data_IF_957927738456
#
_entry.id   IF_957927738456
#
_cell.length_a   1.000
_cell.length_b   1.000
_cell.length_c   1.000
_cell.angle_alpha   90.00
_cell.angle_beta   90.00
_cell.angle_gamma   90.00
#
_symmetry.space_group_name_H-M   'P 1'
#
loop_
_entity.id
_entity.type
_entity.pdbx_description
1 polymer ?
#
# COMPACT_ATOMS: atom_id res chain seq x y z
N UNK A 1 -53.80 -8.56 14.84
CA UNK A 1 -52.67 -7.95 15.31
C UNK A 1 -51.80 -7.33 14.69
N UNK A 2 -52.00 -6.35 13.80
CA UNK A 2 -51.24 -5.45 12.47
C UNK A 2 -51.04 -4.19 13.27
N UNK A 3 -52.34 -3.67 13.36
CA UNK A 3 -52.29 -1.83 14.40
C UNK A 3 -52.05 -1.39 15.85
N UNK A 4 -51.46 -2.70 16.63
CA UNK A 4 -50.36 -2.32 17.99
C UNK A 4 -49.01 -2.29 17.89
N UNK A 5 -48.68 -2.76 17.31
CA UNK A 5 -47.14 -2.39 16.43
C UNK A 5 -46.36 -0.65 16.46
N UNK A 6 -47.03 -0.41 15.31
CA UNK A 6 -47.21 1.09 14.81
C UNK A 6 -47.35 1.99 16.21
N UNK A 7 -48.09 1.79 16.90
CA UNK A 7 -48.34 2.82 17.84
C UNK A 7 -47.29 2.44 19.02
N UNK A 8 -47.01 1.63 19.54
CA UNK A 8 -45.79 1.33 20.51
C UNK A 8 -44.63 1.84 19.77
N UNK A 9 -44.53 1.76 19.00
CA UNK A 9 -42.98 1.87 18.08
C UNK A 9 -42.95 3.94 18.32
N UNK A 10 -43.64 4.28 17.64
CA UNK A 10 -44.19 5.82 17.51
C UNK A 10 -43.96 6.65 18.72
N UNK A 11 -44.64 5.66 20.06
CA UNK A 11 -44.56 6.17 21.27
C UNK A 11 -42.80 6.04 22.32
N UNK A 12 -42.48 4.99 22.06
CA UNK A 12 -40.88 5.07 22.23
C UNK A 12 -40.08 5.92 21.40
N UNK A 13 -40.51 6.32 20.42
CA UNK A 13 -39.20 7.60 19.71
C UNK A 13 -40.09 8.81 19.96
N UNK A 14 -41.24 9.15 20.54
CA UNK A 14 -41.83 10.40 20.68
C UNK A 14 -40.98 10.56 22.39
N UNK A 15 -40.89 9.54 23.06
CA UNK A 15 -40.23 9.35 24.49
C UNK A 15 -38.50 9.30 24.13
N UNK A 16 -38.13 8.99 23.81
CA UNK A 16 -37.13 9.29 23.58
C UNK A 16 -36.30 10.92 22.67
N UNK A 17 -37.44 10.98 22.04
CA UNK A 17 -37.06 12.83 21.31
C UNK A 17 -37.63 13.94 22.27
N UNK A 18 -38.47 13.45 23.31
CA UNK A 18 -38.77 14.15 24.84
C UNK A 18 -38.23 13.97 26.16
N UNK A 19 -37.06 13.30 26.40
CA UNK A 19 -36.23 12.75 26.87
C UNK A 19 -34.67 13.66 26.13
N UNK A 20 -34.69 13.88 25.45
CA UNK A 20 -33.30 14.88 24.44
C UNK A 20 -33.54 16.45 25.51
N UNK A 21 -34.74 16.53 25.67
CA UNK A 21 -34.85 18.16 25.84
C UNK A 21 -34.52 18.16 27.24
N UNK A 22 -34.23 17.77 28.20
CA UNK A 22 -33.87 17.43 29.88
C UNK A 22 -32.41 17.68 29.48
N UNK A 23 -31.72 16.99 28.90
CA UNK A 23 -29.81 17.13 29.00
C UNK A 23 -28.93 18.42 28.54
N UNK A 24 -28.47 18.73 29.69
CA UNK A 24 -27.59 19.65 29.17
C UNK A 24 -27.33 19.57 28.06
N UNK A 25 -26.44 20.82 27.35
CA UNK A 25 -25.88 20.42 25.85
C UNK A 25 -25.13 19.90 25.80
N UNK A 26 -23.95 19.82 26.45
CA UNK A 26 -22.60 18.92 26.87
C UNK A 26 -22.79 17.48 26.59
N UNK A 27 -24.02 17.06 27.42
CA UNK A 27 -24.13 15.42 27.22
C UNK A 27 -25.23 14.98 26.05
N UNK A 28 -25.76 15.86 25.63
CA UNK A 28 -26.04 15.47 24.16
C UNK A 28 -25.41 15.58 22.79
N UNK A 29 -24.05 16.17 23.51
CA UNK A 29 -22.64 16.64 22.45
C UNK A 29 -22.36 15.25 22.33
N UNK A 30 -22.67 14.78 23.48
CA UNK A 30 -21.31 13.70 23.96
C UNK A 30 -22.21 12.35 23.12
N UNK A 31 -23.63 12.11 23.64
CA UNK A 31 -24.52 10.95 23.16
C UNK A 31 -24.30 10.66 21.53
N UNK A 32 -24.77 12.09 21.18
CA UNK A 32 -24.46 11.79 19.36
C UNK A 32 -23.60 11.86 18.85
N UNK A 33 -22.17 12.21 19.71
CA UNK A 33 -20.70 12.12 18.98
C UNK A 33 -20.34 10.42 19.02
N UNK A 34 -20.79 9.49 20.13
CA UNK A 34 -20.62 8.26 20.26
C UNK A 34 -21.68 7.25 19.52
N UNK A 35 -22.77 7.85 19.36
CA UNK A 35 -23.67 7.64 18.33
C UNK A 35 -23.52 7.23 17.08
N UNK A 36 -23.12 8.48 16.62
CA UNK A 36 -22.33 8.40 15.16
C UNK A 36 -20.58 7.39 14.71
N UNK A 37 -20.28 7.68 15.94
CA UNK A 37 -18.83 6.93 16.31
C UNK A 37 -19.52 5.49 15.85
N UNK A 38 -20.40 4.76 16.69
CA UNK A 38 -21.10 3.22 16.25
C UNK A 38 -21.33 3.10 15.31
N UNK A 39 -22.06 4.69 14.64
CA UNK A 39 -22.97 3.92 12.89
C UNK A 39 -21.98 3.89 12.42
N UNK A 40 -20.54 5.02 12.50
CA UNK A 40 -19.85 4.78 11.10
C UNK A 40 -18.78 3.61 11.18
N UNK A 41 -18.18 3.27 12.43
CA UNK A 41 -17.71 1.94 12.81
C UNK A 41 -18.59 0.26 12.09
N UNK A 42 -19.88 0.75 12.55
CA UNK A 42 -20.90 -0.07 11.74
C UNK A 42 -20.78 -0.06 9.86
N UNK A 43 -20.69 1.08 9.28
CA UNK A 43 -20.62 1.34 8.05
C UNK A 43 -19.05 0.26 7.85
N UNK A 44 -18.21 0.99 8.15
CA UNK A 44 -17.32 0.42 8.49
C UNK A 44 -16.74 -1.13 7.98
N UNK A 45 -17.56 -1.92 8.88
CA UNK A 45 -17.77 -3.04 9.34
C UNK A 45 -18.12 -3.85 8.26
N UNK A 46 -19.58 -3.14 7.86
CA UNK A 46 -20.21 -4.02 6.63
C UNK A 46 -19.82 -3.69 5.12
N UNK A 47 -19.19 -2.82 4.92
CA UNK A 47 -18.09 -2.75 3.59
C UNK A 47 -17.53 -4.30 2.77
N UNK A 48 -18.52 -4.04 1.91
CA UNK A 48 -16.89 -4.77 0.87
C UNK A 48 -16.73 -4.88 -0.05
N UNK A 49 -15.67 -5.34 -0.41
CA UNK A 49 -14.60 -4.45 -1.89
C UNK A 49 -14.54 -5.93 -3.09
N UNK A 50 -14.83 -5.09 -4.19
CA UNK A 50 -14.50 -6.30 -5.30
C UNK A 50 -14.06 -5.32 -6.67
N UNK A 51 -13.63 -6.48 -7.27
CA UNK A 51 -13.43 -5.29 -8.36
C UNK A 51 -15.08 -4.78 -9.60
N UNK A 52 -15.01 -4.04 -10.50
CA UNK A 52 -15.95 -3.04 -10.89
C UNK A 52 -16.58 -3.80 -12.10
N UNK A 53 -17.63 -3.96 -12.56
CA UNK A 53 -18.08 -4.84 -13.87
C UNK A 53 -18.07 -3.85 -14.89
N UNK A 54 -18.18 -3.50 -16.08
CA UNK A 54 -18.31 -2.58 -17.00
C UNK A 54 -19.45 -1.52 -17.06
N UNK A 55 -20.97 -2.45 -15.89
CA UNK A 55 -21.78 -1.82 -15.98
C UNK A 55 -21.97 -0.85 -14.76
N UNK A 56 -21.22 -1.03 -13.74
CA UNK A 56 -20.48 0.08 -12.32
C UNK A 56 -19.84 1.19 -13.07
N UNK A 57 -19.19 1.59 -13.92
CA UNK A 57 -18.01 2.36 -14.42
C UNK A 57 -18.64 3.46 -14.49
N UNK A 58 -20.31 3.77 -14.69
CA UNK A 58 -21.07 4.99 -14.97
C UNK A 58 -21.27 5.79 -13.58
N UNK A 59 -21.43 4.29 -12.44
CA UNK A 59 -21.54 5.43 -11.14
C UNK A 59 -20.18 5.44 -11.13
N UNK A 60 -19.07 4.92 -10.88
CA UNK A 60 -17.90 5.03 -10.59
C UNK A 60 -17.21 6.56 -11.43
N UNK A 61 -17.88 6.78 -12.57
CA UNK A 61 -17.88 8.11 -12.95
C UNK A 61 -18.58 9.34 -12.19
N UNK A 62 -19.83 9.05 -11.90
CA UNK A 62 -20.22 10.22 -11.03
C UNK A 62 -19.78 10.17 -9.80
N UNK A 63 -19.19 9.55 -9.08
CA UNK A 63 -18.44 9.52 -8.01
C UNK A 63 -17.23 10.48 -7.96
N UNK A 64 -16.76 10.18 -8.96
CA UNK A 64 -15.05 10.81 -9.59
C UNK A 64 -15.29 12.35 -10.06
N UNK A 65 -16.41 12.30 -11.01
CA UNK A 65 -16.65 14.26 -11.07
C UNK A 65 -17.32 14.97 -10.41
N UNK A 66 -17.81 14.21 -9.64
CA UNK A 66 -18.11 14.74 -7.75
C UNK A 66 -17.15 14.90 -6.68
N UNK A 67 -15.44 14.68 -7.14
CA UNK A 67 -15.20 14.40 -6.40
C UNK A 67 -13.43 15.14 -6.77
N UNK A 68 -13.69 15.44 -8.10
CA UNK A 68 -12.78 16.49 -8.55
C UNK A 68 -13.31 17.57 -9.43
N UNK A 69 -12.56 18.77 -9.63
CA UNK A 69 -12.89 19.77 -10.57
C UNK A 69 -12.69 18.52 -12.27
N UNK A 70 -13.49 19.55 -13.09
CA UNK A 70 -13.31 18.59 -14.68
C UNK A 70 -12.13 18.57 -15.07
N UNK A 71 -11.05 19.19 -15.15
CA UNK A 71 -9.73 19.43 -15.62
C UNK A 71 -9.17 18.26 -14.68
N UNK A 72 -9.97 18.02 -13.30
CA UNK A 72 -8.74 17.04 -12.79
C UNK A 72 -9.10 15.44 -12.80
N UNK A 73 -10.74 15.51 -12.77
CA UNK A 73 -11.45 14.30 -13.12
C UNK A 73 -10.83 13.30 -14.22
N UNK A 74 -11.11 12.09 -14.25
CA UNK A 74 -10.80 11.11 -15.66
C UNK A 74 -12.51 10.83 -15.82
N UNK A 75 -11.83 11.24 -17.54
CA UNK A 75 -13.20 10.70 -18.56
C UNK A 75 -13.48 9.33 -18.14
N UNK A 76 -14.82 9.02 -18.50
CA UNK A 76 -15.58 8.14 -18.53
C UNK A 76 -15.25 6.52 -19.65
N UNK A 77 -14.25 7.28 -20.61
CA UNK A 77 -13.42 6.51 -21.59
C UNK A 77 -12.31 6.21 -20.75
N UNK A 78 -11.60 6.94 -20.76
CA UNK A 78 -10.40 6.59 -19.32
C UNK A 78 -11.09 5.49 -18.31
N UNK A 79 -11.91 5.50 -17.39
CA UNK A 79 -12.47 4.92 -16.60
C UNK A 79 -12.62 3.16 -17.14
N UNK A 80 -13.44 3.18 -18.50
CA UNK A 80 -13.67 1.94 -19.39
C UNK A 80 -12.54 1.48 -19.50
N UNK A 81 -11.32 2.13 -19.83
CA UNK A 81 -10.09 1.77 -20.66
C UNK A 81 -9.01 1.27 -19.11
N UNK A 82 -9.10 1.54 -18.20
CA UNK A 82 -8.42 1.26 -16.50
C UNK A 82 -9.47 0.09 -16.28
N UNK A 83 -10.81 0.23 -16.39
CA UNK A 83 -11.04 -1.28 -16.25
C UNK A 83 -10.88 -2.54 -16.86
N UNK A 84 -11.02 -1.88 -18.09
CA UNK A 84 -10.42 -3.35 -18.97
C UNK A 84 -9.00 -3.54 -19.41
N UNK A 85 -8.27 -2.92 -19.00
CA UNK A 85 -6.67 -3.11 -19.35
C UNK A 85 -6.25 -3.20 -17.90
N UNK A 86 -6.18 -2.37 -16.49
CA UNK A 86 -5.65 -2.60 -15.56
C UNK A 86 -6.97 -3.05 -14.27
N UNK A 87 -7.75 -3.49 -14.65
CA UNK A 87 -9.01 -4.13 -13.65
C UNK A 87 -8.69 -4.94 -12.43
N UNK A 88 -7.53 -5.71 -12.74
CA UNK A 88 -6.98 -6.26 -11.21
C UNK A 88 -6.66 -5.35 -10.44
N UNK A 89 -6.52 -3.89 -10.70
CA UNK A 89 -5.57 -2.87 -9.67
C UNK A 89 -6.75 -1.75 -10.11
N UNK A 90 -8.29 -2.21 -10.09
CA UNK A 90 -9.50 -1.70 -9.99
C UNK A 90 -10.31 -2.30 -8.68
N UNK A 91 -10.59 -1.21 -7.32
CA UNK A 91 -11.30 -1.76 -6.58
C UNK A 91 -13.05 -0.81 -6.33
N UNK A 92 -13.94 -1.49 -5.78
CA UNK A 92 -14.92 -0.51 -5.44
C UNK A 92 -14.59 -1.26 -3.98
N UNK A 93 -15.68 -0.04 -3.31
CA UNK A 93 -16.28 -0.38 -2.14
C UNK A 93 -17.48 -0.32 -2.39
N UNK A 94 -17.91 -1.58 -1.56
CA UNK A 94 -19.71 -1.66 -1.58
C UNK A 94 -20.51 -1.60 -0.41
N UNK A 95 -21.60 -0.83 -0.31
CA UNK A 95 -21.86 -0.54 1.12
C UNK A 95 -23.90 -0.94 0.88
N UNK A 96 -24.36 -1.35 1.48
CA UNK A 96 -26.11 -1.95 1.37
C UNK A 96 -26.13 -1.75 0.05
N UNK A 97 -25.39 -2.91 -0.36
CA UNK A 97 -25.54 -3.18 -2.38
C UNK A 97 -25.06 -1.72 -3.32
N UNK A 98 -24.74 -0.67 -2.83
CA UNK A 98 -24.13 0.37 -3.77
C UNK A 98 -22.29 0.47 -3.31
N UNK A 99 -22.21 1.42 -4.36
CA UNK A 99 -21.16 1.42 -4.93
C UNK A 99 -20.62 2.49 -3.49
N UNK A 100 -20.06 2.74 -2.98
CA UNK A 100 -20.05 4.35 -2.14
C UNK A 100 -18.21 4.75 -2.46
N UNK A 101 -17.55 3.92 -3.30
CA UNK A 101 -16.28 4.83 -3.43
C UNK A 101 -15.05 3.50 -3.93
N UNK A 102 -14.01 4.35 -4.37
CA UNK A 102 -12.91 3.43 -5.36
C UNK A 102 -12.05 3.63 -5.20
N UNK A 103 -10.96 3.17 -5.51
CA UNK A 103 -9.80 3.22 -5.65
C UNK A 103 -9.09 2.41 -7.43
N UNK A 104 -8.63 3.35 -8.34
CA UNK A 104 -8.59 2.75 -9.62
C UNK A 104 -6.72 3.07 -9.79
N UNK A 105 -6.17 2.31 -10.56
CA UNK A 105 -4.51 2.42 -10.60
C UNK A 105 -4.22 1.94 -11.83
N UNK A 106 -2.76 2.02 -12.90
CA UNK A 106 -2.30 1.82 -13.44
C UNK A 106 -0.84 1.20 -13.28
N UNK A 107 -0.33 0.37 -14.35
CA UNK A 107 1.24 0.07 -13.79
C UNK A 107 1.85 0.54 -14.80
N UNK A 108 3.28 1.58 -14.57
CA UNK A 108 3.80 2.18 -15.25
C UNK A 108 5.48 2.05 -14.76
N UNK A 109 6.33 2.67 -16.16
CA UNK A 109 8.25 2.07 -15.85
C UNK A 109 8.22 3.71 -15.14
N UNK A 110 7.92 4.63 -15.09
CA UNK A 110 8.37 6.25 -14.84
C UNK A 110 6.94 6.58 -14.11
N UNK A 111 7.38 7.55 -13.10
CA UNK A 111 6.03 7.97 -12.70
C UNK A 111 5.82 9.54 -13.36
N UNK A 112 5.78 9.78 -14.56
CA UNK A 112 5.42 10.70 -15.41
C UNK A 112 3.95 11.29 -15.71
N UNK A 113 3.67 12.34 -16.65
CA UNK A 113 2.46 12.74 -16.86
C UNK A 113 1.82 11.87 -17.99
N UNK A 114 3.00 11.50 -18.87
CA UNK A 114 2.30 10.67 -19.67
C UNK A 114 2.32 9.19 -19.15
N UNK A 115 3.05 8.84 -18.92
CA UNK A 115 3.00 7.62 -18.25
C UNK A 115 1.17 6.80 -17.47
N UNK A 116 0.42 8.04 -16.69
CA UNK A 116 -0.84 8.74 -16.22
C UNK A 116 -1.82 7.82 -17.32
N UNK A 117 -2.02 7.66 -17.98
CA UNK A 117 -2.65 7.63 -19.46
C UNK A 117 -2.60 6.46 -20.01
N UNK A 118 -1.26 5.35 -19.71
CA UNK A 118 -1.38 4.49 -20.42
C UNK A 118 -0.92 3.12 -18.95
N UNK A 119 -1.28 2.00 -19.17
CA UNK A 119 -1.01 0.20 -18.53
C UNK A 119 0.12 0.16 -19.37
N UNK A 120 1.08 -0.29 -18.32
CA UNK A 120 2.29 -0.87 -19.12
C UNK A 120 2.34 -2.47 -17.73
N UNK A 121 1.75 -2.98 -18.19
CA UNK A 121 1.61 -4.23 -17.18
C UNK A 121 3.43 -4.98 -16.83
N UNK A 122 4.45 -4.63 -17.58
CA UNK A 122 6.03 -5.10 -17.15
C UNK A 122 6.60 -3.99 -16.18
N UNK A 123 5.67 -2.43 -15.71
CA UNK A 123 5.70 -1.89 -15.26
C UNK A 123 5.94 -2.06 -14.04
N UNK A 124 6.96 -1.12 -12.97
CA UNK A 124 7.30 -1.85 -11.43
C UNK A 124 6.58 -0.89 -10.53
N UNK A 125 5.85 0.47 -10.98
CA UNK A 125 5.11 1.14 -9.97
C UNK A 125 3.62 1.09 -10.59
N UNK A 126 2.96 0.84 -9.25
CA UNK A 126 1.64 0.92 -9.68
C UNK A 126 0.94 2.60 -8.96
N UNK A 127 0.93 3.72 -10.52
CA UNK A 127 0.12 4.55 -10.87
C UNK A 127 -1.15 4.27 -9.82
N UNK A 128 -1.84 4.91 -8.60
CA UNK A 128 -3.20 5.16 -8.41
C UNK A 128 -3.61 6.46 -8.86
N UNK A 129 -4.95 6.68 -9.40
CA UNK A 129 -5.30 7.67 -10.02
C UNK A 129 -6.40 8.23 -9.30
N UNK A 130 -7.46 7.49 -9.16
CA UNK A 130 -8.73 7.81 -8.17
C UNK A 130 -8.31 7.06 -6.93
N UNK A 131 -8.80 8.37 -5.99
CA UNK A 131 -9.21 7.59 -4.72
C UNK A 131 -10.79 8.20 -3.61
N UNK A 132 -11.71 7.70 -4.23
CA UNK A 132 -12.78 8.89 -4.02
C UNK A 132 -13.48 8.21 -3.65
N UNK A 133 -14.79 8.96 -2.38
CA UNK A 133 -15.40 8.35 -1.88
C UNK A 133 -16.82 9.49 -2.13
N UNK A 134 -18.28 8.79 -2.56
CA UNK A 134 -19.33 9.75 -2.62
C UNK A 134 -19.45 10.45 -1.54
N UNK A 135 -19.67 11.52 -1.67
CA UNK A 135 -20.18 12.96 -0.74
C UNK A 135 -20.67 12.44 0.72
N UNK A 136 -22.00 11.95 0.64
CA UNK A 136 -22.68 11.87 1.83
C UNK A 136 -22.01 10.47 2.71
N UNK A 137 -21.37 9.85 2.20
CA UNK A 137 -20.22 8.82 2.88
C UNK A 137 -19.14 9.49 3.38
N UNK A 138 -18.47 10.30 2.95
CA UNK A 138 -16.94 11.01 3.51
C UNK A 138 -16.99 11.02 4.70
N UNK A 139 -15.82 11.17 5.41
CA UNK A 139 -15.51 11.45 6.78
C UNK A 139 -16.45 10.11 8.10
N UNK A 140 -16.47 9.07 7.11
CA UNK A 140 -17.18 8.11 8.14
C UNK A 140 -16.20 6.76 7.87
N UNK A 141 -14.78 7.04 7.69
CA UNK A 141 -13.79 5.83 7.88
C UNK A 141 -13.74 5.15 6.37
N UNK A 142 -14.49 5.47 5.34
CA UNK A 142 -14.83 4.27 4.27
C UNK A 142 -13.41 4.71 3.37
N UNK A 143 -12.72 5.71 3.20
CA UNK A 143 -11.23 6.39 2.50
C UNK A 143 -10.39 5.53 2.91
N UNK A 144 -10.06 5.19 4.41
CA UNK A 144 -9.37 4.53 5.05
C UNK A 144 -9.19 3.00 5.22
N UNK A 145 -10.44 2.34 5.24
CA UNK A 145 -10.71 1.53 5.00
C UNK A 145 -10.52 0.69 3.75
N UNK A 146 -11.07 1.17 2.69
CA UNK A 146 -10.81 1.06 1.23
C UNK A 146 -9.25 1.21 0.94
N UNK A 147 -8.67 2.21 1.03
CA UNK A 147 -7.25 2.36 1.20
C UNK A 147 -6.45 1.12 1.21
N UNK A 148 -6.20 0.87 3.13
CA UNK A 148 -5.82 -0.43 3.58
C UNK A 148 -6.30 -1.25 3.22
N UNK A 149 -7.40 -1.71 2.87
CA UNK A 149 -8.00 -2.93 2.30
C UNK A 149 -7.40 -3.33 0.84
N UNK A 150 -7.01 -2.10 -0.17
CA UNK A 150 -6.56 -2.01 -1.38
C UNK A 150 -5.05 -2.38 -1.51
N UNK A 151 -4.34 -1.57 -0.49
CA UNK A 151 -2.55 -1.90 -0.49
C UNK A 151 -2.56 -3.74 0.30
N UNK A 152 -3.25 -3.69 0.73
CA UNK A 152 -3.30 -5.43 1.48
C UNK A 152 -3.28 -6.21 -0.12
N UNK A 153 -4.20 -6.03 -0.14
CA UNK A 153 -4.82 -6.69 -1.55
C UNK A 153 -3.75 -6.90 -2.74
N UNK A 154 -3.12 -5.36 -2.77
CA UNK A 154 -1.91 -5.39 -3.77
C UNK A 154 -0.70 -6.05 -3.15
N UNK A 155 0.00 -6.05 -1.88
CA UNK A 155 0.29 -6.90 -1.47
C UNK A 155 0.22 -8.20 -1.41
N UNK A 156 -1.07 -8.61 -1.02
CA UNK A 156 -1.06 -10.16 -0.79
C UNK A 156 -1.19 -11.03 -3.05
N UNK A 157 -1.61 -10.15 -3.47
CA UNK A 157 -1.43 -10.46 -5.14
C UNK A 157 -0.33 -10.34 -5.50
N UNK A 158 0.66 -9.18 -5.45
CA UNK A 158 2.05 -9.28 -5.94
C UNK A 158 2.84 -10.45 -5.32
N UNK A 159 2.07 -11.21 -5.44
CA UNK A 159 3.58 -12.33 -4.93
C UNK A 159 4.57 -12.84 -6.10
N UNK A 160 5.03 -12.39 -7.66
CA UNK A 160 6.00 -12.28 -8.15
C UNK A 160 6.89 -10.96 -8.00
N UNK A 161 6.44 -10.10 -7.04
CA UNK A 161 6.75 -9.01 -6.58
C UNK A 161 7.29 -8.48 -8.22
N UNK A 162 6.56 -8.00 -8.66
CA UNK A 162 7.10 -7.21 -9.87
C UNK A 162 6.68 -5.99 -9.53
N UNK A 163 5.42 -5.46 -8.87
CA UNK A 163 5.10 -3.78 -8.45
C UNK A 163 6.38 -4.25 -7.09
N UNK A 164 7.00 -3.31 -7.15
CA UNK A 164 8.21 -2.25 -6.28
C UNK A 164 7.32 -1.43 -5.79
N UNK A 165 6.71 -0.70 -5.96
CA UNK A 165 6.10 0.45 -5.26
C UNK A 165 4.42 0.97 -5.59
N UNK A 166 3.66 1.67 -4.56
CA UNK A 166 2.50 2.29 -4.57
C UNK A 166 2.85 3.80 -4.93
N UNK A 167 2.54 4.22 -6.35
CA UNK A 167 2.60 5.72 -6.41
C UNK A 167 1.57 6.41 -6.80
N UNK A 168 1.31 7.96 -6.12
CA UNK A 168 0.46 8.77 -6.20
C UNK A 168 0.80 10.15 -6.14
N UNK A 169 -0.32 11.21 -6.61
CA UNK A 169 0.42 12.49 -6.29
C UNK A 169 -1.80 13.37 -5.20
N UNK A 170 -0.56 13.76 -4.57
CA UNK A 170 -1.61 14.41 -3.56
C UNK A 170 -1.87 15.49 -3.14
N UNK A 171 -2.73 16.43 -3.08
CA UNK A 171 -2.88 17.96 -2.46
C UNK A 171 -2.47 17.72 -0.95
N UNK A 172 -1.82 19.08 -0.55
CA UNK A 172 -1.10 19.30 0.75
C UNK A 172 -1.72 18.76 1.80
N UNK A 173 -3.31 19.01 1.90
CA UNK A 173 -4.65 19.06 3.08
C UNK A 173 -4.47 17.01 3.13
N UNK A 174 -4.36 16.79 2.02
CA UNK A 174 -4.44 14.72 2.10
C UNK A 174 -3.13 14.25 2.48
N UNK A 175 -2.05 14.67 3.09
CA UNK A 175 -1.03 14.13 2.96
C UNK A 175 -0.75 13.45 4.34
N UNK A 176 -1.25 13.53 5.15
CA UNK A 176 -1.66 13.26 6.85
C UNK A 176 -2.67 12.18 6.32
N UNK A 177 -3.59 11.93 5.79
CA UNK A 177 -4.38 10.56 5.19
C UNK A 177 -3.87 9.41 4.75
N UNK A 178 -3.06 10.03 3.50
CA UNK A 178 -2.12 9.19 2.84
C UNK A 178 -0.89 8.05 3.79
N UNK A 179 -0.50 9.48 4.35
CA UNK A 179 0.72 8.77 5.64
C UNK A 179 -0.44 7.79 7.02
N UNK A 180 -0.99 8.20 6.93
CA UNK A 180 -2.19 7.31 8.09
C UNK A 180 -2.05 5.77 7.14
N UNK A 181 -1.95 5.89 5.83
CA UNK A 181 -2.00 4.53 5.31
C UNK A 181 -0.76 3.51 4.77
N UNK A 182 0.10 4.27 5.67
CA UNK A 182 1.80 3.49 4.85
C UNK A 182 1.99 4.46 3.94
N UNK A 183 1.82 5.55 3.21
CA UNK A 183 2.82 6.14 2.40
C UNK A 183 3.99 7.43 3.02
N UNK A 184 4.67 7.56 2.17
CA UNK A 184 5.69 8.39 2.36
C UNK A 184 5.32 9.35 1.84
N UNK A 185 6.20 11.17 2.06
CA UNK A 185 5.69 11.90 1.04
C UNK A 185 7.18 12.18 0.25
N UNK A 186 7.48 11.83 -0.78
CA UNK A 186 8.78 12.22 -1.34
C UNK A 186 9.06 13.54 -1.53
N UNK A 187 8.32 14.29 -2.29
CA UNK A 187 8.76 15.44 -3.00
C UNK A 187 7.45 16.54 -3.46
N UNK A 188 7.22 17.50 -3.41
CA UNK A 188 6.43 18.50 -4.30
C UNK A 188 6.76 17.77 -5.85
N UNK A 189 5.49 17.62 -6.30
CA UNK A 189 5.24 16.89 -7.80
C UNK A 189 5.84 18.15 -8.85
N UNK A 190 6.80 17.91 -9.79
CA UNK A 190 6.76 18.59 -11.07
C UNK A 190 5.78 18.22 -11.79
N UNK A 191 4.76 17.46 -12.00
CA UNK A 191 3.79 17.46 -12.77
C UNK A 191 2.45 18.05 -12.21
N UNK A 192 1.79 19.12 -13.30
CA UNK A 192 1.15 20.42 -12.39
C UNK A 192 -0.24 19.95 -13.31
N UNK A 193 -1.28 19.83 -12.14
CA UNK A 193 -2.43 19.02 -12.97
C UNK A 193 -3.24 20.80 -11.96
N UNK A 194 -3.94 21.41 -12.77
CA UNK A 194 -4.70 22.51 -12.40
C UNK A 194 -3.94 23.83 -11.65
N UNK A 195 -4.15 24.68 -10.52
CA UNK A 195 -3.23 25.80 -10.01
C UNK A 195 -2.74 25.62 -8.81
N UNK A 196 -2.87 24.25 -8.12
CA UNK A 196 -2.30 24.11 -6.62
C UNK A 196 -1.03 22.99 -7.12
N UNK A 197 -0.41 23.17 -5.63
CA UNK A 197 0.83 21.99 -5.78
C UNK A 197 0.33 20.90 -5.25
N UNK A 198 0.71 19.63 -5.98
CA UNK A 198 0.72 18.58 -5.49
C UNK A 198 1.82 17.89 -5.21
N UNK A 199 1.62 16.68 -4.30
CA UNK A 199 2.83 16.12 -4.04
C UNK A 199 3.18 14.64 -4.43
N UNK A 200 4.45 14.22 -4.25
CA UNK A 200 4.24 12.80 -5.01
C UNK A 200 4.43 11.67 -3.27
N UNK A 201 3.90 10.73 -3.62
CA UNK A 201 3.85 10.16 -2.58
C UNK A 201 4.01 8.56 -2.82
N UNK A 202 5.03 7.87 -2.07
CA UNK A 202 5.10 6.56 -2.65
C UNK A 202 4.25 5.51 -1.28
N UNK A 203 4.30 4.32 -1.18
CA UNK A 203 4.53 3.04 -0.72
C UNK A 203 4.90 2.08 -1.47
N UNK A 204 6.58 1.39 -0.81
CA UNK A 204 6.88 0.16 -1.12
C UNK A 204 6.14 -1.09 -0.77
N UNK A 205 6.16 -1.76 -1.98
CA UNK A 205 5.66 -3.01 -1.77
C UNK A 205 6.63 -3.90 -1.08
N UNK A 206 8.45 -3.67 -1.22
CA UNK A 206 9.13 -4.43 -0.95
C UNK A 206 9.43 -4.06 0.78
N UNK A 207 10.16 -5.13 1.29
CA UNK A 207 9.84 -5.18 2.76
C UNK A 207 11.60 -4.73 3.35
N UNK A 208 11.36 -3.49 4.06
CA UNK A 208 12.18 -2.36 4.43
C UNK A 208 12.82 -3.08 6.06
N UNK A 209 11.70 -3.77 6.51
CA UNK A 209 11.83 -4.08 8.28
C UNK A 209 11.84 -5.31 8.32
N UNK A 210 12.32 -6.02 9.70
CA UNK A 210 11.35 -7.12 10.02
C UNK A 210 10.67 -7.44 10.43
N UNK A 211 9.18 -8.43 10.48
CA UNK A 211 8.46 -8.24 11.11
C UNK A 211 8.53 -8.02 12.75
N UNK A 212 7.76 -7.03 13.42
CA UNK A 212 7.81 -6.83 14.91
C UNK A 212 7.70 -7.69 15.49
N UNK A 213 8.60 -8.20 16.03
CA UNK A 213 8.30 -9.18 17.18
C UNK A 213 8.28 -10.65 16.96
N UNK A 214 8.32 -11.15 15.51
CA UNK A 214 8.75 -12.31 14.87
C UNK A 214 9.93 -12.71 13.87
N UNK A 215 10.85 -10.98 13.57
CA UNK A 215 12.16 -11.49 12.75
C UNK A 215 13.16 -10.78 13.63
N UNK A 216 14.66 -10.90 13.17
CA UNK A 216 15.80 -10.15 13.74
C UNK A 216 16.62 -10.05 12.62
N UNK A 217 17.90 -8.99 12.44
CA UNK A 217 18.15 -8.77 11.43
C UNK A 217 19.71 -9.57 11.75
N UNK A 218 20.20 -10.45 10.45
CA UNK A 218 21.23 -11.16 10.36
C UNK A 218 21.84 -10.56 9.56
N UNK A 219 23.44 -10.70 9.41
CA UNK A 219 23.84 -10.23 8.85
C UNK A 219 24.88 -11.33 7.91
N UNK A 220 25.21 -11.35 6.67
CA UNK A 220 26.49 -12.05 5.88
C UNK A 220 27.55 -11.50 5.36
N UNK A 221 28.63 -11.90 5.87
CA UNK A 221 29.99 -11.16 5.13
C UNK A 221 30.43 -12.32 4.38
N UNK A 222 31.14 -11.95 3.26
CA UNK A 222 31.66 -12.91 2.41
C UNK A 222 33.35 -12.41 1.97
N UNK A 223 33.90 -13.43 1.25
CA UNK A 223 35.23 -13.22 0.54
C UNK A 223 35.31 -13.66 -1.27
N UNK A 224 35.19 -13.43 -2.19
CA UNK A 224 35.66 -14.44 -3.20
C UNK A 224 36.71 -15.06 -3.02
N UNK A 225 36.60 -17.14 -3.40
CA UNK A 225 37.47 -17.50 -3.22
C UNK A 225 38.34 -17.93 -4.80
N UNK A 226 37.56 -17.53 -5.79
CA UNK A 226 37.90 -17.72 -6.77
C UNK A 226 37.88 -16.70 -8.32
N UNK A 227 38.69 -16.76 -9.12
CA UNK A 227 38.79 -15.54 -9.85
C UNK A 227 37.82 -15.42 -10.65
N UNK A 228 37.46 -14.12 -10.64
CA UNK A 228 36.31 -13.64 -10.90
C UNK A 228 35.13 -14.15 -12.57
N UNK A 229 36.18 -14.63 -13.75
CA UNK A 229 35.56 -14.95 -14.64
C UNK A 229 34.61 -16.40 -14.53
N UNK A 230 35.18 -17.16 -13.61
CA UNK A 230 34.28 -18.07 -12.49
C UNK A 230 33.20 -17.85 -11.75
N UNK A 231 33.09 -16.84 -10.73
CA UNK A 231 32.16 -15.93 -10.13
C UNK A 231 30.87 -15.80 -11.02
N UNK A 232 31.78 -14.74 -11.67
CA UNK A 232 30.84 -13.87 -12.92
C UNK A 232 29.05 -15.09 -12.86
N UNK A 233 28.69 -16.14 -13.60
CA UNK A 233 27.81 -16.50 -13.85
C UNK A 233 26.67 -17.03 -12.32
N UNK A 234 27.64 -17.20 -10.98
CA UNK A 234 27.13 -17.36 -9.72
C UNK A 234 26.73 -16.18 -9.63
N UNK A 235 26.94 -15.23 -9.48
CA UNK A 235 27.21 -13.60 -9.35
C UNK A 235 25.99 -13.02 -9.63
N UNK A 236 25.70 -13.06 -11.13
CA UNK A 236 24.32 -12.76 -11.51
C UNK A 236 23.23 -14.04 -11.19
N UNK A 237 23.63 -14.98 -11.06
CA UNK A 237 22.71 -15.87 -10.86
C UNK A 237 22.26 -15.68 -9.03
N UNK A 238 23.34 -15.27 -8.14
CA UNK A 238 22.92 -14.68 -6.70
C UNK A 238 21.74 -13.39 -6.47
N UNK A 239 22.45 -12.26 -8.25
CA UNK A 239 21.59 -11.13 -8.12
C UNK A 239 20.00 -11.53 -8.11
N UNK A 240 19.69 -12.34 -9.24
CA UNK A 240 18.07 -12.81 -9.42
C UNK A 240 17.53 -13.44 -8.17
N UNK A 241 18.41 -13.93 -7.34
CA UNK A 241 17.85 -14.97 -6.69
C UNK A 241 17.68 -13.75 -5.29
N UNK A 242 18.37 -12.81 -5.09
CA UNK A 242 17.99 -11.89 -4.07
C UNK A 242 17.04 -10.97 -4.56
N UNK A 243 16.65 -10.85 -6.20
CA UNK A 243 15.56 -10.23 -6.00
C UNK A 243 14.23 -10.66 -6.10
N UNK A 244 14.40 -12.33 -6.86
CA UNK A 244 13.06 -12.94 -6.30
C UNK A 244 12.80 -12.83 -5.30
N UNK A 245 13.77 -13.25 -3.87
CA UNK A 245 13.40 -13.03 -2.61
C UNK A 245 12.54 -11.38 -2.37
N UNK A 246 13.43 -10.55 -2.35
CA UNK A 246 12.55 -9.32 -1.99
C UNK A 246 11.28 -9.28 -2.98
N UNK A 247 10.79 -9.44 -4.23
CA UNK A 247 9.55 -10.15 -4.39
C UNK A 247 8.52 -10.98 -3.97
N UNK A 248 8.57 -11.79 -3.52
CA UNK A 248 8.23 -12.84 -2.45
C UNK A 248 8.15 -12.03 -0.78
N UNK A 249 8.77 -11.09 -0.84
CA UNK A 249 8.17 -10.19 0.17
C UNK A 249 9.20 -10.35 1.60
N UNK A 250 10.47 -11.05 1.28
CA UNK A 250 11.50 -11.27 2.30
C UNK A 250 12.32 -9.40 2.56
N UNK A 251 12.02 -9.28 3.42
CA UNK A 251 13.59 -8.38 3.33
C UNK A 251 15.01 -8.31 3.77
N UNK A 252 15.65 -7.98 2.95
CA UNK A 252 17.20 -8.77 2.30
C UNK A 252 17.47 -7.35 1.63
N UNK A 253 18.74 -7.72 1.40
CA UNK A 253 19.83 -6.70 0.51
C UNK A 253 20.95 -7.05 0.41
N UNK A 254 21.86 -7.47 -0.82
CA UNK A 254 23.16 -7.52 -1.01
C UNK A 254 23.61 -6.68 -1.66
N UNK A 255 25.41 -6.36 -1.50
CA UNK A 255 25.82 -5.46 -1.97
C UNK A 255 27.59 -5.58 -1.65
N UNK A 256 28.58 -4.86 -2.33
CA UNK A 256 29.99 -4.93 -2.00
C UNK A 256 30.14 -3.78 -1.09
N UNK A 257 31.07 -4.70 -0.59
CA UNK A 257 32.21 -3.57 0.11
C UNK A 257 33.03 -2.45 -0.62
N UNK A 258 32.77 -1.49 -0.56
CA UNK A 258 33.62 -0.59 -1.24
C UNK A 258 35.12 0.30 -0.49
N UNK A 259 36.28 0.44 -0.79
CA UNK A 259 37.39 0.96 -0.43
C UNK A 259 36.63 2.72 -0.58
N UNK A 260 38.04 3.77 -0.20
CA UNK A 260 37.59 5.27 -0.40
C UNK A 260 37.30 5.40 -1.87
N UNK A 261 37.72 4.81 -2.28
CA UNK A 261 37.87 5.56 -4.23
C UNK A 261 36.62 5.35 -4.50
N UNK A 262 35.47 4.31 -3.74
CA UNK A 262 34.87 3.04 -4.18
C UNK A 262 34.74 2.34 -5.12
N UNK A 263 36.11 1.81 -5.36
CA UNK A 263 36.10 1.00 -5.70
C UNK A 263 35.56 -1.01 -5.26
N UNK A 264 35.26 -1.48 -5.67
CA UNK A 264 34.57 -3.21 -4.46
C UNK A 264 36.44 -3.78 -4.91
N UNK A 265 36.10 -4.78 -3.37
CA UNK A 265 37.66 -5.01 -3.24
C UNK A 265 37.53 -5.90 -1.75
N UNK A 266 36.55 -5.10 -0.81
CA UNK A 266 36.45 -5.79 0.74
C UNK A 266 35.20 -6.86 0.57
N UNK A 267 34.91 -7.63 -0.54
CA UNK A 267 33.86 -8.61 -0.22
C UNK A 267 32.83 -8.12 -0.36
N UNK A 268 31.46 -9.23 -0.49
CA UNK A 268 30.12 -9.16 -0.42
C UNK A 268 29.87 -8.81 1.03
N UNK A 269 28.07 -8.39 1.15
CA UNK A 269 27.73 -7.74 2.48
C UNK A 269 26.41 -8.38 1.89
N UNK A 270 25.62 -9.11 3.27
CA UNK A 270 24.14 -8.99 2.48
C UNK A 270 23.59 -9.34 4.19
N UNK A 271 22.44 -8.33 4.22
CA UNK A 271 21.59 -8.08 5.86
C UNK A 271 20.24 -8.91 4.99
N UNK A 272 19.49 -9.85 6.21
CA UNK A 272 18.27 -10.46 6.28
C UNK A 272 17.82 -10.39 7.57
N UNK A 273 16.24 -10.14 7.49
CA UNK A 273 15.34 -11.00 8.16
C UNK A 273 14.54 -11.69 8.43
N UNK A 274 14.83 -12.84 9.51
CA UNK A 274 14.82 -14.23 9.30
C UNK A 274 14.02 -14.16 11.00
N UNK A 275 13.62 -15.50 11.24
CA UNK A 275 12.66 -15.80 12.29
C UNK A 275 13.93 -16.48 13.75
N UNK A 276 14.92 -16.76 12.60
CA UNK A 276 15.86 -17.32 13.98
C UNK A 276 17.13 -17.25 13.01
N UNK A 277 18.16 -17.75 14.12
CA UNK A 277 19.47 -17.79 13.47
C UNK A 277 19.43 -19.05 12.47
N UNK A 278 18.83 -20.56 12.29
CA UNK A 278 19.08 -21.42 11.76
C UNK A 278 17.88 -20.95 10.28
N UNK A 279 16.94 -20.33 10.45
CA UNK A 279 16.31 -19.77 9.52
C UNK A 279 17.03 -19.25 8.56
N UNK A 280 17.62 -17.83 8.75
CA UNK A 280 18.40 -16.99 8.59
C UNK A 280 19.71 -17.83 7.28
N UNK A 281 20.30 -18.63 8.31
CA UNK A 281 21.11 -19.94 7.75
C UNK A 281 20.66 -20.49 6.74
N UNK A 282 19.43 -21.23 6.64
CA UNK A 282 19.10 -22.25 5.49
C UNK A 282 18.73 -21.32 4.60
N UNK A 283 18.11 -19.92 4.58
CA UNK A 283 18.36 -19.05 3.14
C UNK A 283 19.31 -18.93 2.63
N UNK A 284 20.78 -18.02 3.72
CA UNK A 284 21.97 -18.12 2.89
C UNK A 284 22.29 -19.66 2.32
N UNK A 285 22.25 -20.30 2.96
CA UNK A 285 22.87 -22.01 1.93
C UNK A 285 22.07 -21.99 1.20
N UNK A 286 20.88 -21.41 0.26
CA UNK A 286 20.55 -21.50 -0.84
C UNK A 286 20.92 -20.03 -2.07
N UNK A 287 22.08 -19.37 -1.17
CA UNK A 287 22.81 -18.60 -2.44
C UNK A 287 23.31 -19.05 -3.13
N UNK A 288 23.35 -18.98 -4.38
CA UNK A 288 23.97 -19.49 -5.47
C UNK A 288 25.64 -19.31 -5.55
N UNK A 289 26.29 -18.09 -4.79
CA UNK A 289 27.52 -18.24 -4.29
C UNK A 289 28.15 -19.27 -3.27
N UNK A 290 27.68 -19.37 -2.33
CA UNK A 290 27.35 -20.57 -1.18
C UNK A 290 27.34 -21.87 -1.45
N UNK A 291 26.27 -22.48 -2.15
CA UNK A 291 26.06 -23.27 -3.08
C UNK A 291 27.14 -23.80 -3.70
N UNK A 292 27.73 -22.68 -4.63
CA UNK A 292 28.52 -23.34 -5.61
C UNK A 292 30.16 -23.05 -5.15
N UNK A 293 30.44 -22.87 -3.84
CA UNK A 293 31.52 -23.09 -2.65
C UNK A 293 32.56 -21.84 -4.19
N UNK A 294 32.15 -20.37 -3.90
CA UNK A 294 32.32 -19.48 -4.66
C UNK A 294 33.37 -17.98 -3.52
N UNK A 295 32.60 -18.49 -2.35
CA UNK A 295 32.82 -17.34 -1.06
C UNK A 295 33.36 -18.03 0.39
N UNK A 296 34.40 -17.57 0.48
CA UNK A 296 34.41 -17.61 2.17
C UNK A 296 33.39 -16.99 2.62
N UNK A 297 32.30 -17.50 3.60
CA UNK A 297 31.17 -16.65 4.46
C UNK A 297 31.21 -16.91 6.10
N UNK A 298 30.63 -15.60 6.70
CA UNK A 298 29.98 -15.87 7.78
C UNK A 298 28.78 -15.55 8.09
N UNK A 299 27.51 -16.01 8.94
CA UNK A 299 26.76 -15.16 9.46
C UNK A 299 26.69 -14.72 10.99
N UNK A 300 25.96 -13.78 11.10
CA UNK A 300 25.93 -13.33 12.29
C UNK A 300 24.34 -12.89 12.66
N UNK A 301 24.32 -12.48 13.95
CA UNK A 301 22.65 -12.02 14.47
C UNK A 301 23.31 -10.36 14.48
N UNK A 302 22.57 -9.59 14.42
CA UNK A 302 22.63 -7.98 14.31
C UNK A 302 22.10 -7.73 15.43
N UNK A 303 22.33 -6.76 16.00
CA UNK A 303 22.05 -6.37 17.57
C UNK A 303 22.14 -4.58 17.45
N UNK A 304 21.06 -3.81 17.15
CA UNK A 304 21.48 -2.25 17.16
C UNK A 304 21.83 -2.06 18.32
N UNK A 305 22.94 -1.26 18.44
CA UNK A 305 22.72 -0.75 19.83
C UNK A 305 22.57 0.95 19.89
N UNK A 306 22.68 1.33 18.78
CA UNK A 306 21.96 2.98 18.48
C UNK A 306 21.25 3.47 17.30
N UNK A 307 19.66 3.05 17.01
CA UNK A 307 19.16 2.94 15.87
C UNK A 307 19.31 1.72 15.52
N UNK A 308 18.38 1.36 14.53
CA UNK A 308 18.56 0.05 13.90
C UNK A 308 18.64 0.18 12.39
N UNK A 309 18.81 -1.02 11.63
CA UNK A 309 18.98 -1.32 9.77
C UNK A 309 17.32 -1.05 9.74
N UNK A 310 16.78 -0.09 8.54
CA UNK A 310 15.93 0.34 7.49
C UNK A 310 16.21 0.23 5.99
N UNK A 311 15.91 -0.99 5.22
CA UNK A 311 16.04 -0.67 3.76
C UNK A 311 15.20 -0.11 3.12
N UNK A 312 15.68 0.53 2.29
CA UNK A 312 14.76 1.35 1.19
C UNK A 312 14.66 0.35 -0.04
#
# INVERSE_FOLDING_TARGET
MCLLLTVQSILFLQTLAFQQEKFAPSLRNRVASTMNAAANEKIVSDLTFRRPLAEDIPTCFEIESASYPGDEAASLDSLYNRQSNAGDYFQCAIFDGNIVGFVCATRCSLFEEESMSTHDPEGKLLAIHSVVVQEKYRRKGIASAMLKCYVEKVQVENIDGSIESMVLLAKAHLLGFYVKCGFQVNRPSPIVHGQELWFELEKSTVRGLPLDGQETWFCKTETFKRPFPEVKPHLEAHKDWVKQLRQHGYCITSGYRVDSEGKPGGGGLMFLAAKSYDAAQKLVLQDPLVASDCVDWQLNGWIGQVGDIQMR
#
